data_IF_264241215232
#
_entry.id   IF_264241215232
#
_cell.length_a   1.000
_cell.length_b   1.000
_cell.length_c   1.000
_cell.angle_alpha   90.00
_cell.angle_beta   90.00
_cell.angle_gamma   90.00
#
_symmetry.space_group_name_H-M   'P 1'
#
loop_
_entity.id
_entity.type
_entity.pdbx_description
1 polymer ?
#
# COMPACT_ATOMS: atom_id res chain seq x y z
N UNK A 1 -25.88 10.20 -21.03
CA UNK A 1 -24.42 10.00 -21.71
C UNK A 1 -23.97 10.43 -20.34
N UNK A 2 -22.80 9.80 -19.65
CA UNK A 2 -21.79 9.78 -18.54
C UNK A 2 -22.36 10.22 -17.12
N UNK A 3 -23.14 9.03 -16.52
CA UNK A 3 -23.02 8.48 -15.11
C UNK A 3 -21.53 9.04 -14.67
N UNK A 4 -21.13 10.11 -14.04
CA UNK A 4 -20.23 10.22 -13.58
C UNK A 4 -20.22 9.61 -12.27
N UNK A 5 -19.31 8.46 -11.95
CA UNK A 5 -18.77 7.13 -10.98
C UNK A 5 -18.37 8.56 -10.00
N UNK A 6 -19.28 8.67 -8.71
CA UNK A 6 -18.54 9.25 -8.13
C UNK A 6 -17.42 8.10 -7.24
N UNK A 7 -16.42 8.52 -7.42
CA UNK A 7 -15.07 7.60 -6.67
C UNK A 7 -15.33 8.25 -5.36
N UNK A 8 -15.72 7.06 -4.29
CA UNK A 8 -15.42 7.56 -3.15
C UNK A 8 -13.76 8.10 -2.78
N UNK A 9 -13.72 9.05 -2.48
CA UNK A 9 -12.11 9.61 -2.31
C UNK A 9 -12.15 8.96 -0.87
N UNK A 10 -11.50 8.13 -0.39
CA UNK A 10 -10.94 7.70 0.71
C UNK A 10 -10.14 8.42 0.98
N UNK A 11 -10.08 9.18 1.72
CA UNK A 11 -8.73 10.66 2.68
C UNK A 11 -7.53 9.36 2.73
N UNK A 12 -6.66 9.16 1.79
CA UNK A 12 -5.65 8.45 2.14
C UNK A 12 -4.28 9.41 3.23
N UNK A 13 -5.08 9.84 4.39
CA UNK A 13 -3.83 9.90 5.73
C UNK A 13 -3.88 9.29 6.68
N UNK A 14 -3.70 7.93 6.20
CA UNK A 14 -3.03 7.11 6.81
C UNK A 14 -1.89 7.60 7.49
N UNK A 15 -1.12 7.95 8.68
CA UNK A 15 -0.24 8.12 9.03
C UNK A 15 0.92 6.62 8.84
N UNK A 16 2.41 7.56 8.18
CA UNK A 16 3.23 6.56 7.37
C UNK A 16 3.53 5.77 8.69
N UNK A 17 3.69 5.55 9.79
CA UNK A 17 4.02 5.12 11.08
C UNK A 17 3.27 4.25 11.28
N UNK A 18 2.40 4.09 10.95
CA UNK A 18 1.22 2.64 11.25
C UNK A 18 1.34 1.75 10.12
N UNK A 19 1.95 1.77 9.01
CA UNK A 19 2.37 0.86 7.95
C UNK A 19 4.11 0.82 7.85
N UNK A 20 4.30 1.55 8.34
CA UNK A 20 6.07 1.17 8.16
C UNK A 20 6.54 0.03 8.85
N UNK A 21 7.80 -0.61 8.57
CA UNK A 21 8.14 -2.02 9.69
C UNK A 21 9.30 -0.82 10.31
N UNK A 22 9.10 -1.34 11.72
CA UNK A 22 10.52 -0.57 12.69
C UNK A 22 11.35 -1.40 12.44
N UNK A 23 12.92 -0.92 12.91
CA UNK A 23 13.75 -1.28 12.93
C UNK A 23 14.77 -2.06 11.95
N UNK A 24 14.72 -1.19 11.13
CA UNK A 24 14.96 -1.64 9.93
C UNK A 24 16.31 -2.48 9.83
N UNK A 25 16.64 -3.39 9.10
CA UNK A 25 17.98 -4.14 8.70
C UNK A 25 19.00 -2.81 8.43
N UNK A 26 19.87 -2.80 8.97
CA UNK A 26 21.48 -2.02 8.38
C UNK A 26 22.28 -2.46 8.64
N UNK A 27 23.56 -2.10 7.66
CA UNK A 27 24.86 -2.71 7.35
C UNK A 27 25.80 -1.25 7.24
N UNK A 28 27.38 -1.93 7.74
CA UNK A 28 28.34 -0.90 7.26
C UNK A 28 28.59 -0.97 5.94
N UNK A 29 28.95 0.11 5.49
CA UNK A 29 29.49 0.45 4.13
C UNK A 29 30.45 -0.10 3.80
N UNK A 30 31.43 -0.42 4.82
CA UNK A 30 32.31 -1.13 4.52
C UNK A 30 32.42 -2.36 4.84
N UNK A 31 30.93 -3.20 4.88
CA UNK A 31 30.65 -4.44 5.14
C UNK A 31 30.96 -5.16 3.52
N UNK A 32 31.59 -6.32 3.67
CA UNK A 32 31.50 -7.21 2.56
C UNK A 32 29.64 -7.36 1.64
N UNK A 33 29.57 -7.73 0.85
CA UNK A 33 28.07 -8.18 0.09
C UNK A 33 27.54 -9.00 0.74
N UNK A 34 28.44 -10.08 0.60
CA UNK A 34 28.34 -11.56 1.68
C UNK A 34 27.91 -11.54 3.14
N UNK A 35 27.87 -10.43 3.78
CA UNK A 35 27.92 -9.85 4.98
C UNK A 35 26.78 -9.03 4.81
N UNK A 36 25.71 -8.66 3.78
CA UNK A 36 24.81 -7.88 3.69
C UNK A 36 23.79 -9.03 3.31
N UNK A 37 23.86 -9.78 2.13
CA UNK A 37 23.07 -10.97 1.72
C UNK A 37 23.12 -11.89 3.88
N UNK A 38 23.75 -12.25 4.60
CA UNK A 38 23.59 -12.71 5.25
C UNK A 38 22.88 -12.06 6.46
N UNK A 39 22.69 -10.80 5.87
CA UNK A 39 21.85 -9.57 7.30
C UNK A 39 20.09 -9.90 6.40
N UNK A 40 20.41 -10.00 5.53
CA UNK A 40 18.88 -9.89 4.80
C UNK A 40 18.17 -11.28 4.81
N UNK A 41 19.14 -12.25 4.56
CA UNK A 41 18.28 -13.72 4.84
C UNK A 41 17.76 -13.97 6.18
N UNK A 42 18.58 -13.24 7.35
CA UNK A 42 18.93 -13.73 8.87
C UNK A 42 17.29 -12.60 9.26
N UNK A 43 17.01 -11.54 8.37
CA UNK A 43 15.95 -10.68 8.97
C UNK A 43 14.82 -10.76 7.69
N UNK A 44 14.64 -11.33 6.70
CA UNK A 44 13.83 -11.93 6.30
C UNK A 44 13.78 -11.11 4.96
N UNK A 45 14.24 -9.74 4.56
CA UNK A 45 14.15 -8.69 4.53
C UNK A 45 14.85 -8.70 2.58
N UNK A 46 14.54 -8.23 1.56
CA UNK A 46 15.05 -8.19 0.55
C UNK A 46 15.93 -6.75 0.52
N UNK A 47 16.39 -5.83 1.82
CA UNK A 47 17.09 -4.49 1.76
C UNK A 47 17.91 -4.46 2.88
N UNK A 48 18.78 -3.65 3.03
CA UNK A 48 19.60 -3.28 3.94
C UNK A 48 19.96 -1.91 4.03
N UNK A 49 19.77 -1.11 4.97
CA UNK A 49 20.32 0.16 4.72
C UNK A 49 21.66 0.81 4.97
N UNK A 50 22.18 1.62 4.55
CA UNK A 50 23.80 1.38 4.57
C UNK A 50 24.33 2.39 5.37
N UNK A 51 24.98 2.40 6.62
CA UNK A 51 25.19 3.46 7.11
C UNK A 51 26.56 3.58 6.76
N UNK A 52 27.07 4.90 7.45
CA UNK A 52 28.54 5.11 7.66
C UNK A 52 28.92 6.42 8.87
N UNK A 53 29.18 5.89 9.92
CA UNK A 53 29.19 6.30 11.42
C UNK A 53 28.05 6.68 11.48
N UNK A 54 26.91 6.03 11.43
CA UNK A 54 26.05 5.62 11.60
C UNK A 54 24.77 6.88 11.08
N UNK A 55 25.09 7.47 10.01
CA UNK A 55 24.05 8.12 9.03
C UNK A 55 24.37 7.52 7.96
N UNK A 56 22.95 7.40 8.13
CA UNK A 56 22.39 6.48 6.80
C UNK A 56 22.41 7.50 5.22
N UNK A 57 23.23 6.53 4.66
CA UNK A 57 24.05 7.24 3.58
C UNK A 57 23.70 6.52 1.89
N UNK A 58 22.73 5.30 2.24
CA UNK A 58 22.61 4.37 0.33
C UNK A 58 21.66 3.19 1.20
N UNK A 59 21.58 2.37 0.55
CA UNK A 59 20.34 0.82 0.32
C UNK A 59 20.84 0.48 -0.24
N UNK A 60 21.22 -1.01 -0.28
CA UNK A 60 21.44 -2.06 -1.44
C UNK A 60 20.28 -3.17 -0.65
N UNK A 61 20.56 -3.75 -2.00
CA UNK A 61 19.08 -4.64 -2.12
C UNK A 61 19.76 -5.92 -2.85
N UNK A 62 18.57 -6.83 -3.24
CA UNK A 62 18.58 -8.05 -3.99
C UNK A 62 19.00 -7.91 -5.33
N UNK A 63 18.45 -7.21 -5.59
CA UNK A 63 19.04 -6.82 -7.19
C UNK A 63 20.33 -5.91 -7.33
N UNK A 64 20.37 -4.97 -6.39
CA UNK A 64 22.06 -5.09 -6.41
C UNK A 64 23.15 -5.80 -6.32
N UNK A 65 22.80 -6.81 -5.25
CA UNK A 65 23.81 -8.27 -5.55
C UNK A 65 23.69 -8.81 -6.67
N UNK A 66 22.31 -9.25 -7.01
CA UNK A 66 22.14 -9.95 -8.60
C UNK A 66 23.03 -9.50 -9.64
N UNK A 67 22.62 -7.87 -9.87
CA UNK A 67 23.20 -7.42 -10.87
C UNK A 67 24.59 -6.60 -10.94
N UNK A 68 25.07 -6.03 -9.89
CA UNK A 68 26.59 -5.60 -9.81
C UNK A 68 27.45 -6.64 -9.39
N UNK A 69 27.15 -8.26 -8.49
CA UNK A 69 27.82 -8.78 -8.30
C UNK A 69 27.74 -10.25 -8.71
N UNK A 70 27.16 -10.72 -9.07
CA UNK A 70 26.66 -12.35 -9.66
C UNK A 70 26.72 -12.22 -10.65
N UNK A 71 25.63 -11.33 -11.42
CA UNK A 71 26.10 -11.25 -12.95
C UNK A 71 27.25 -10.75 -13.85
N UNK A 72 28.06 -10.47 -12.62
CA UNK A 72 29.73 -10.31 -13.06
C UNK A 72 30.14 -10.75 -12.70
N UNK A 73 30.38 -11.90 -12.17
CA UNK A 73 30.96 -13.34 -11.38
C UNK A 73 32.26 -12.63 -10.56
N UNK A 74 31.50 -11.52 -9.91
CA UNK A 74 32.45 -11.40 -8.71
C UNK A 74 32.38 -12.26 -7.83
N UNK A 75 33.11 -12.39 -6.53
CA UNK A 75 33.12 -13.07 -5.50
C UNK A 75 31.87 -12.05 -4.32
N UNK A 76 31.21 -12.40 -3.63
CA UNK A 76 29.87 -11.11 -2.74
C UNK A 76 30.92 -11.17 -1.54
N UNK A 77 31.93 -11.85 -0.89
CA UNK A 77 32.75 -11.46 0.17
C UNK A 77 34.39 -10.24 -0.03
N UNK A 78 34.52 -10.56 -1.52
CA UNK A 78 35.57 -9.63 -1.79
C UNK A 78 34.90 -8.43 -2.29
N UNK A 79 33.94 -7.74 -2.39
CA UNK A 79 33.04 -6.45 -2.88
C UNK A 79 32.33 -5.89 -1.63
N UNK A 80 32.75 -4.79 -1.56
CA UNK A 80 31.92 -3.79 -0.37
C UNK A 80 30.90 -3.59 -0.46
N UNK A 81 29.83 -3.58 0.41
CA UNK A 81 28.59 -2.50 0.13
C UNK A 81 28.19 -1.37 -0.47
N UNK A 82 29.61 -0.44 -0.19
CA UNK A 82 29.34 0.86 -0.41
C UNK A 82 30.07 1.05 -2.40
N UNK A 83 30.35 0.00 -2.82
CA UNK A 83 30.85 0.04 -4.63
C UNK A 83 28.95 -0.43 -5.07
N UNK A 84 28.33 -1.44 -4.16
CA UNK A 84 27.06 -1.62 -5.18
C UNK A 84 25.64 -1.02 -4.84
N UNK A 85 26.08 -0.41 -3.83
CA UNK A 85 24.59 0.22 -2.92
C UNK A 85 24.07 1.44 -4.03
N UNK A 86 22.79 1.60 -3.91
CA UNK A 86 22.26 2.75 -4.24
C UNK A 86 21.99 4.38 -3.56
N UNK A 87 23.10 5.42 -3.77
CA UNK A 87 23.03 6.60 -2.99
C UNK A 87 23.03 7.60 -4.23
N UNK A 88 22.58 8.86 -3.69
CA UNK A 88 22.12 9.04 -1.96
C UNK A 88 20.92 8.70 -2.04
N UNK A 89 20.80 8.40 -0.59
CA UNK A 89 19.76 7.29 0.00
C UNK A 89 18.69 8.71 0.34
N UNK A 90 17.09 8.07 -0.84
CA UNK A 90 15.93 8.86 -0.25
C UNK A 90 15.22 8.37 0.69
N UNK A 91 14.73 9.45 2.07
CA UNK A 91 14.02 8.99 2.91
C UNK A 91 12.83 10.07 3.00
N UNK A 92 12.02 9.59 4.15
CA UNK A 92 10.86 10.02 4.25
C UNK A 92 10.56 10.42 5.66
N UNK A 93 10.02 11.39 6.05
CA UNK A 93 9.94 11.89 7.29
C UNK A 93 8.86 10.78 8.07
N UNK A 94 8.89 10.38 9.32
CA UNK A 94 8.31 9.94 10.07
C UNK A 94 6.86 10.40 10.11
N UNK A 95 6.70 12.02 9.95
CA UNK A 95 5.61 12.58 10.10
C UNK A 95 4.30 12.68 8.96
N UNK A 96 5.01 11.91 8.11
CA UNK A 96 4.29 11.96 6.39
C UNK A 96 2.95 11.35 6.84
N UNK A 97 2.32 11.20 5.44
CA UNK A 97 1.31 9.75 5.32
C UNK A 97 1.81 8.95 4.33
N UNK A 98 1.13 7.88 4.39
CA UNK A 98 0.96 6.78 2.77
C UNK A 98 0.78 7.68 1.42
N UNK A 99 0.37 8.32 1.56
CA UNK A 99 -0.04 8.85 0.40
C UNK A 99 1.40 9.07 -0.19
N UNK A 100 1.90 10.35 0.89
CA UNK A 100 3.34 11.55 0.51
C UNK A 100 4.42 9.83 0.42
N UNK A 101 4.53 8.88 1.15
CA UNK A 101 5.03 7.90 0.31
C UNK A 101 5.04 7.58 -0.66
N UNK A 102 3.47 7.11 -1.23
CA UNK A 102 3.58 6.39 -2.19
C UNK A 102 3.76 7.46 -3.90
N UNK A 103 3.48 8.69 -2.80
CA UNK A 103 4.03 10.29 -4.28
C UNK A 103 5.27 10.38 -4.49
N UNK A 104 6.11 9.85 -3.39
CA UNK A 104 7.60 10.01 -3.68
C UNK A 104 8.07 8.74 -4.11
N UNK A 105 7.61 7.48 -3.79
CA UNK A 105 8.26 6.40 -4.34
C UNK A 105 8.00 6.46 -6.14
N UNK A 106 6.60 6.94 -6.32
CA UNK A 106 6.56 7.08 -8.30
C UNK A 106 7.15 8.30 -8.61
N UNK A 107 7.43 9.05 -7.64
CA UNK A 107 8.83 10.16 -8.34
C UNK A 107 9.79 9.51 -8.59
N UNK A 108 10.64 8.94 -7.76
CA UNK A 108 11.93 8.79 -7.68
C UNK A 108 12.16 7.53 -8.20
N UNK A 109 11.12 6.47 -8.85
CA UNK A 109 11.28 5.30 -9.48
C UNK A 109 11.80 4.24 -8.39
N UNK A 110 11.62 4.01 -6.81
CA UNK A 110 11.78 3.05 -6.00
C UNK A 110 10.96 2.62 -5.28
N UNK A 111 10.71 0.86 -5.02
CA UNK A 111 9.97 0.80 -4.40
C UNK A 111 9.69 0.75 -2.72
N UNK A 112 10.83 1.39 -1.76
CA UNK A 112 11.18 1.58 -0.87
C UNK A 112 11.72 2.48 -0.51
N UNK A 113 11.81 2.79 0.81
CA UNK A 113 11.79 4.49 1.59
C UNK A 113 11.99 4.04 3.02
N UNK A 114 13.39 4.28 3.26
CA UNK A 114 13.38 4.04 4.88
C UNK A 114 12.88 6.25 5.50
N UNK A 115 12.46 5.48 6.50
CA UNK A 115 11.36 6.20 7.26
C UNK A 115 12.59 6.87 8.77
N UNK A 116 12.63 8.76 8.48
CA UNK A 116 13.36 8.91 9.81
C UNK A 116 12.45 9.78 10.59
N UNK A 117 13.45 10.23 11.40
CA UNK A 117 12.94 10.92 12.52
C UNK A 117 13.32 12.11 12.34
N UNK A 118 13.38 13.61 13.27
CA UNK A 118 13.71 14.63 13.34
C UNK A 118 14.95 15.29 13.11
N UNK A 119 15.74 13.96 13.28
CA UNK A 119 17.66 13.90 13.65
C UNK A 119 17.88 13.16 12.20
N UNK A 120 17.21 12.93 11.82
CA UNK A 120 18.11 12.12 10.49
C UNK A 120 18.00 10.53 10.65
N UNK A 121 17.83 9.95 11.72
CA UNK A 121 17.98 8.61 12.37
C UNK A 121 16.86 7.77 11.28
N UNK A 122 17.48 6.60 10.74
CA UNK A 122 16.72 5.72 10.27
C UNK A 122 15.91 5.24 11.69
N UNK A 123 14.26 4.94 11.49
CA UNK A 123 13.79 4.42 12.54
C UNK A 123 12.71 3.37 12.14
N UNK A 124 12.50 3.21 10.80
CA UNK A 124 11.60 2.47 10.04
C UNK A 124 12.06 2.51 8.09
N UNK A 125 11.30 1.23 7.69
CA UNK A 125 10.83 1.17 6.31
C UNK A 125 9.52 0.73 6.07
N UNK A 126 9.54 1.72 4.48
CA UNK A 126 8.33 1.72 3.97
C UNK A 126 8.36 0.93 2.94
N UNK A 127 7.68 0.02 2.12
CA UNK A 127 7.58 -0.70 0.98
C UNK A 127 6.84 -0.54 0.14
N UNK A 128 6.21 -0.57 -1.22
CA UNK A 128 5.33 -0.94 -1.76
C UNK A 128 4.14 -1.88 -1.29
N UNK A 129 5.08 -2.93 -1.02
CA UNK A 129 3.64 -3.94 -0.71
C UNK A 129 3.22 -3.57 0.49
N UNK A 130 3.64 -3.06 1.46
CA UNK A 130 3.17 -2.71 2.81
C UNK A 130 2.08 -1.62 2.79
N UNK A 131 2.29 -0.52 1.43
CA UNK A 131 1.31 0.54 1.47
C UNK A 131 -0.02 -0.27 0.36
N UNK A 132 -0.14 -1.30 0.04
CA UNK A 132 -0.26 -2.11 -0.98
C UNK A 132 -1.52 -2.92 -0.05
N UNK A 133 -0.89 -3.51 1.23
CA UNK A 133 -1.29 -4.18 1.81
C UNK A 133 -2.86 -3.27 3.10
N UNK A 134 -2.52 -2.59 2.83
CA UNK A 134 -3.72 -1.47 3.81
C UNK A 134 -4.84 -1.20 2.65
N UNK A 135 -4.91 -1.57 1.47
CA UNK A 135 -5.63 -1.20 0.60
C UNK A 135 -6.49 -2.69 0.67
N UNK A 136 -6.17 -4.22 0.85
CA UNK A 136 -6.49 -4.95 1.01
C UNK A 136 -7.48 -5.21 2.59
N UNK A 137 -7.11 -4.72 3.20
CA UNK A 137 -7.58 -4.67 4.57
C UNK A 137 -8.79 -4.20 4.67
N UNK A 138 -8.72 -2.90 3.74
CA UNK A 138 -10.12 -2.40 4.01
C UNK A 138 -10.73 -2.41 2.64
N UNK A 139 -10.81 -2.78 1.79
CA UNK A 139 -11.56 -3.77 1.00
C UNK A 139 -12.11 -5.06 1.64
N UNK A 140 -11.58 -5.79 2.54
CA UNK A 140 -12.17 -6.79 3.40
C UNK A 140 -13.15 -5.99 4.65
N UNK A 141 -12.91 -5.18 4.91
CA UNK A 141 -13.77 -4.42 5.79
C UNK A 141 -14.56 -3.92 5.16
N UNK A 142 -14.55 -2.80 4.21
CA UNK A 142 -15.77 -2.79 3.17
C UNK A 142 -16.66 -3.70 2.91
N UNK A 143 -16.10 -4.93 2.22
CA UNK A 143 -17.51 -5.79 2.25
C UNK A 143 -18.32 -6.33 3.21
N UNK A 144 -17.67 -5.91 4.25
CA UNK A 144 -18.76 -6.47 6.07
C UNK A 144 -19.99 -5.15 5.53
N UNK A 145 -19.11 -4.00 5.86
CA UNK A 145 -19.79 -3.03 6.29
C UNK A 145 -20.86 -2.94 4.69
N UNK A 146 -20.45 -3.14 3.75
CA UNK A 146 -21.99 -3.38 2.65
C UNK A 146 -22.76 -4.19 2.93
N UNK A 147 -22.37 -5.71 3.00
CA UNK A 147 -23.68 -6.29 3.52
C UNK A 147 -24.12 -6.06 4.93
N UNK A 148 -23.90 -5.01 5.89
CA UNK A 148 -24.42 -4.40 6.86
C UNK A 148 -25.49 -3.29 6.06
N UNK A 149 -25.18 -2.41 5.32
CA UNK A 149 -26.11 -1.43 4.28
C UNK A 149 -26.31 -2.01 3.55
N UNK A 150 -26.86 -3.30 3.12
CA UNK A 150 -28.20 -3.53 1.87
C UNK A 150 -29.20 -3.66 2.47
N UNK A 151 -29.77 -2.26 2.79
CA UNK A 151 -31.47 -1.98 3.13
C UNK A 151 -31.75 -1.72 2.13
N UNK A 152 -32.23 -3.37 1.70
CA UNK A 152 -33.26 -3.91 0.86
C UNK A 152 -33.19 -3.91 -0.76
N UNK A 153 -32.82 -4.93 -1.21
CA UNK A 153 -32.41 -5.20 -2.76
C UNK A 153 -32.96 -4.02 -3.50
N UNK A 154 -32.61 -3.28 -4.13
CA UNK A 154 -33.02 -2.47 -5.07
C UNK A 154 -33.06 -3.34 -6.41
N UNK A 155 -34.02 -3.88 -6.80
CA UNK A 155 -33.69 -4.49 -8.23
C UNK A 155 -34.05 -4.05 -9.34
N UNK A 156 -33.25 -4.27 -10.30
CA UNK A 156 -33.79 -3.52 -11.76
C UNK A 156 -34.45 -4.99 -12.32
N UNK A 157 -36.07 -4.60 -13.03
CA UNK A 157 -36.75 -5.73 -13.37
C UNK A 157 -38.33 -4.92 -13.79
N UNK A 158 -39.39 -5.61 -13.82
CA UNK A 158 -40.73 -5.36 -13.87
C UNK A 158 -41.23 -5.24 -12.67
N UNK A 159 -42.30 -4.04 -11.93
CA UNK A 159 -42.74 -3.85 -11.08
C UNK A 159 -44.00 -4.97 -11.29
N UNK A 160 -44.29 -5.79 -10.43
CA UNK A 160 -45.18 -6.44 -10.24
C UNK A 160 -46.86 -5.99 -10.07
N UNK A 161 -47.28 -4.90 -9.82
CA UNK A 161 -48.47 -3.89 -9.42
C UNK A 161 -48.52 -3.35 -10.93
N UNK A 162 -47.30 -1.91 -11.58
CA UNK A 162 -48.17 -1.36 -12.60
C UNK A 162 -47.53 -2.10 -13.64
N UNK A 163 -46.36 -3.09 -13.79
CA UNK A 163 -45.99 -3.92 -15.18
C UNK A 163 -44.86 -2.98 -15.61
N UNK A 164 -44.37 -1.74 -15.33
CA UNK A 164 -43.76 -0.31 -16.02
C UNK A 164 -42.02 -1.04 -15.40
N UNK A 165 -40.86 -1.04 -16.03
CA UNK A 165 -39.61 -1.39 -15.97
C UNK A 165 -39.02 -0.58 -15.38
N UNK A 166 -38.66 -1.00 -13.78
CA UNK A 166 -37.93 0.46 -12.77
C UNK A 166 -36.82 -0.43 -12.64
N UNK A 167 -35.55 0.68 -12.37
CA UNK A 167 -34.63 0.89 -11.79
C UNK A 167 -33.97 0.05 -10.71
N UNK A 168 -35.96 0.83 -9.68
CA UNK A 168 -35.54 0.86 -8.62
C UNK A 168 -37.09 0.03 -7.77
N UNK A 169 -36.25 -1.09 -8.22
CA UNK A 169 -37.83 -2.14 -7.34
C UNK A 169 -37.01 -2.44 -5.65
N UNK A 170 -38.27 -2.13 -4.98
CA UNK A 170 -38.03 -2.74 -3.89
C UNK A 170 -39.14 -3.98 -3.11
N UNK A 171 -38.68 -4.89 -2.31
CA UNK A 171 -39.43 -6.19 -1.83
C UNK A 171 -40.45 -5.68 -0.33
N UNK A 172 -41.57 -5.59 -0.75
CA UNK A 172 -42.69 -5.58 -0.03
C UNK A 172 -44.01 -6.30 0.16
N UNK A 173 -44.05 -7.15 1.48
CA UNK A 173 -44.82 -7.96 1.18
C UNK A 173 -44.47 -9.21 0.43
N UNK A 174 -42.98 -9.81 -0.18
CA UNK A 174 -42.99 -10.54 -1.14
C UNK A 174 -43.20 -10.10 -2.61
N UNK A 175 -43.50 -8.72 -2.54
CA UNK A 175 -43.97 -8.26 -4.27
C UNK A 175 -43.01 -7.25 -4.16
N UNK A 176 -42.06 -7.61 -5.36
CA UNK A 176 -41.36 -6.38 -6.02
C UNK A 176 -42.05 -4.85 -6.57
N UNK A 177 -41.97 -3.96 -5.97
CA UNK A 177 -43.03 -2.40 -6.21
C UNK A 177 -41.60 -1.22 -6.50
N UNK A 178 -42.01 -0.80 -7.52
CA UNK A 178 -41.71 0.54 -8.09
C UNK A 178 -41.65 1.55 -6.78
N UNK A 179 -41.02 2.75 -7.04
CA UNK A 179 -40.90 3.85 -6.21
C UNK A 179 -42.82 4.80 -6.20
N UNK A 180 -43.05 4.66 -7.33
CA UNK A 180 -44.76 4.75 -7.07
C UNK A 180 -45.54 4.15 -6.72
N UNK A 181 -45.95 3.07 -7.15
CA UNK A 181 -45.96 2.22 -6.28
C UNK A 181 -46.24 1.33 -5.01
N UNK A 182 -44.86 1.93 -4.51
CA UNK A 182 -44.83 1.59 -2.42
C UNK A 182 -45.14 3.27 -2.23
N UNK A 183 -45.15 4.22 -2.38
CA UNK A 183 -45.82 5.08 -2.31
C UNK A 183 -47.21 5.57 -2.09
N UNK A 184 -48.21 4.88 -3.06
CA UNK A 184 -49.25 4.36 -3.43
C UNK A 184 -49.57 3.48 -1.82
N UNK A 185 -49.25 2.83 -1.64
CA UNK A 185 -49.12 1.58 -0.71
C UNK A 185 -48.99 2.28 0.91
N UNK A 186 -48.69 3.11 1.22
CA UNK A 186 -48.07 4.22 2.19
C UNK A 186 -49.59 5.48 2.64
N UNK A 187 -50.13 5.41 1.78
CA UNK A 187 -51.50 6.55 1.72
C UNK A 187 -52.27 5.75 2.18
N UNK A 188 -52.79 4.42 2.07
CA UNK A 188 -54.04 3.41 2.73
C UNK A 188 -54.14 2.76 3.89
#
# INVERSE_FOLDING_TARGET
MKKTSDSIRFETRVPLIEVMKGNPTTIQSDASVARAAMAMCRDEVGSCIVLRDDLPIGIVTEEDINCKVVAKDKRPSAVLVNEVMSTPLITIRSDKTVRDAAHMMIRNRVRRLPVVDDENRVIGIVTVRDILTVSTEINELMNDLIEINRLEEIEVGTCSRCGQMSDDLRRIDNVMLCTSCREEELLQ
#
